data_IF_817549812649
#
_entry.id   IF_817549812649
#
_cell.length_a   1.000
_cell.length_b   1.000
_cell.length_c   1.000
_cell.angle_alpha   90.00
_cell.angle_beta   90.00
_cell.angle_gamma   90.00
#
_symmetry.space_group_name_H-M   'P 1'
#
loop_
_entity.id
_entity.type
_entity.pdbx_description
1 polymer ?
#
# COMPACT_ATOMS: atom_id res chain seq x y z
N UNK A 1 -23.17 -1.59 -4.18
CA UNK A 1 -22.99 -0.07 -3.59
C UNK A 1 -21.22 -0.26 -3.85
N UNK A 2 -20.24 0.55 -4.72
CA UNK A 2 -18.96 0.50 -4.88
C UNK A 2 -18.45 0.93 -3.42
N UNK A 3 -17.81 0.19 -3.08
CA UNK A 3 -17.18 0.97 -1.79
C UNK A 3 -15.73 0.98 -2.42
N UNK A 4 -14.91 1.97 -1.76
CA UNK A 4 -13.46 2.55 -1.94
C UNK A 4 -12.91 2.73 -0.58
N UNK A 5 -11.46 1.97 -0.30
CA UNK A 5 -11.17 1.96 0.33
C UNK A 5 -9.27 2.49 -0.15
N UNK A 6 -8.85 3.56 0.84
CA UNK A 6 -7.32 4.02 0.47
C UNK A 6 -6.74 3.54 1.28
N UNK A 7 -5.42 2.79 1.02
CA UNK A 7 -4.65 1.72 1.60
C UNK A 7 -3.10 3.17 1.33
N UNK A 8 -2.51 3.26 3.14
CA UNK A 8 -1.14 3.41 2.56
C UNK A 8 -0.21 2.52 2.40
N UNK A 9 0.59 2.46 1.86
CA UNK A 9 1.52 1.32 0.91
C UNK A 9 3.19 1.80 1.24
N UNK A 10 3.80 1.33 2.87
CA UNK A 10 5.12 1.62 2.82
C UNK A 10 5.95 0.50 2.60
N UNK A 11 7.23 1.45 1.65
CA UNK A 11 8.40 0.64 1.40
C UNK A 11 8.92 -0.23 1.98
N UNK A 12 9.41 -1.39 2.50
CA UNK A 12 10.72 -1.91 3.30
C UNK A 12 11.46 -2.79 2.50
N UNK A 13 12.43 -3.75 3.09
CA UNK A 13 13.52 -4.68 2.40
C UNK A 13 12.70 -5.71 2.02
N UNK A 14 11.24 -6.38 2.80
CA UNK A 14 10.73 -7.20 2.22
C UNK A 14 9.74 -7.14 1.47
N UNK A 15 9.55 -6.12 1.23
CA UNK A 15 7.83 -5.50 0.23
C UNK A 15 7.56 -4.21 0.78
N UNK A 16 6.22 -4.36 0.81
CA UNK A 16 5.42 -3.30 0.85
C UNK A 16 4.52 -3.42 2.05
N UNK A 17 4.61 -2.60 3.09
CA UNK A 17 3.52 -2.74 4.68
C UNK A 17 2.08 -2.40 3.42
N UNK A 18 1.44 -2.49 4.34
CA UNK A 18 -0.31 -2.01 3.61
C UNK A 18 -0.63 -2.09 4.61
N UNK A 19 -1.33 -0.54 5.08
CA UNK A 19 -1.77 0.26 5.98
C UNK A 19 -3.67 0.50 5.83
N UNK A 20 -4.28 -0.85 6.48
CA UNK A 20 -5.60 0.15 5.83
C UNK A 20 -6.47 0.51 7.07
N UNK A 21 -6.00 0.43 8.52
CA UNK A 21 -6.47 1.14 9.34
C UNK A 21 -5.10 1.31 10.70
N UNK A 22 -5.95 1.70 11.75
CA UNK A 22 -5.06 2.65 12.86
C UNK A 22 -4.53 0.73 13.89
N UNK A 23 -5.56 -0.34 13.30
CA UNK A 23 -5.65 -1.99 13.72
C UNK A 23 -5.39 -3.22 13.54
N UNK A 24 -5.24 -2.50 11.59
CA UNK A 24 -5.27 -3.59 10.46
C UNK A 24 -4.72 -3.19 9.32
N UNK A 25 -3.18 -4.10 9.73
CA UNK A 25 -2.12 -4.12 8.82
C UNK A 25 -1.81 -5.31 7.90
N UNK A 26 -1.47 -5.60 6.72
CA UNK A 26 -0.98 -6.68 5.73
C UNK A 26 -0.44 -6.13 5.05
N UNK A 27 0.54 -7.24 4.29
CA UNK A 27 2.03 -7.12 3.38
C UNK A 27 1.75 -7.54 2.26
N UNK A 28 2.72 -7.29 1.22
CA UNK A 28 2.55 -7.83 -0.19
C UNK A 28 3.92 -7.61 -0.74
N UNK A 29 4.25 -8.41 -1.91
CA UNK A 29 5.95 -8.77 -2.33
C UNK A 29 5.61 -6.97 -3.69
N UNK A 30 4.68 -7.04 -4.04
CA UNK A 30 4.86 -5.93 -4.82
C UNK A 30 3.28 -5.62 -4.70
N UNK A 31 3.27 -3.96 -5.02
CA UNK A 31 2.02 -2.91 -5.26
C UNK A 31 0.80 -3.63 -6.41
N UNK A 32 1.39 -4.44 -7.25
CA UNK A 32 0.31 -5.22 -8.05
C UNK A 32 -0.49 -6.46 -7.30
N UNK A 33 -0.16 -6.95 -6.47
CA UNK A 33 -0.61 -7.73 -5.69
C UNK A 33 -1.34 -7.05 -4.14
N UNK A 34 -0.75 -5.80 -3.99
CA UNK A 34 -1.03 -4.96 -2.69
C UNK A 34 -2.95 -4.71 -2.57
N UNK A 35 -3.64 -4.84 -3.55
CA UNK A 35 -5.07 -4.83 -3.87
C UNK A 35 -5.68 -5.94 -3.24
N UNK A 36 -4.74 -7.22 -3.82
CA UNK A 36 -5.18 -8.33 -3.84
C UNK A 36 -5.26 -8.86 -2.55
N UNK A 37 -4.23 -8.77 -1.49
CA UNK A 37 -3.85 -8.94 -0.04
C UNK A 37 -4.59 -8.25 0.55
N UNK A 38 -5.25 -7.11 0.60
CA UNK A 38 -6.02 -6.03 1.22
C UNK A 38 -7.74 -6.76 1.02
N UNK A 39 -7.81 -7.86 -0.16
CA UNK A 39 -9.88 -7.73 0.17
C UNK A 39 -9.06 -8.72 0.98
N UNK A 40 -8.22 -10.11 0.40
CA UNK A 40 -7.97 -11.42 1.01
C UNK A 40 -8.05 -11.36 2.82
N UNK A 41 -7.64 -10.47 2.98
CA UNK A 41 -7.53 -9.75 4.25
C UNK A 41 -8.48 -9.38 5.23
N UNK A 42 -9.28 -8.17 4.58
CA UNK A 42 -10.30 -8.11 4.89
C UNK A 42 -11.52 -9.36 4.83
N UNK A 43 -11.62 -10.11 3.94
CA UNK A 43 -12.40 -11.33 3.91
C UNK A 43 -12.32 -12.21 4.70
N UNK A 44 -11.16 -12.16 5.48
CA UNK A 44 -10.49 -13.24 6.50
C UNK A 44 -10.56 -12.61 8.06
N UNK A 45 -11.16 -11.09 7.82
CA UNK A 45 -11.46 -10.45 9.41
C UNK A 45 -12.04 -9.99 9.67
N UNK A 46 -12.67 -9.64 9.06
CA UNK A 46 -14.60 -9.35 8.73
C UNK A 46 -15.23 -9.74 8.28
N UNK A 47 -14.99 -10.99 7.90
CA UNK A 47 -16.19 -12.04 6.84
C UNK A 47 -17.02 -11.11 5.85
N UNK A 48 -17.35 -12.16 4.69
CA UNK A 48 -18.10 -11.39 3.26
C UNK A 48 -17.36 -11.49 2.92
N UNK A 49 -17.68 -10.48 1.27
CA UNK A 49 -17.17 -10.85 0.35
C UNK A 49 -16.78 -9.34 -0.09
N UNK A 50 -15.40 -9.12 -0.43
CA UNK A 50 -15.24 -7.57 -0.62
C UNK A 50 -14.31 -7.52 -1.96
N UNK A 51 -14.74 -8.24 -2.67
CA UNK A 51 -14.45 -8.58 -4.30
C UNK A 51 -14.89 -7.09 -4.91
N UNK A 52 -16.09 -6.66 -4.71
CA UNK A 52 -16.14 -5.52 -5.39
C UNK A 52 -16.36 -4.16 -4.61
N UNK A 53 -15.30 -4.12 -3.87
CA UNK A 53 -14.65 -3.23 -3.18
C UNK A 53 -13.26 -2.79 -4.21
N UNK A 54 -13.12 -1.21 -4.29
CA UNK A 54 -11.82 -0.44 -4.83
C UNK A 54 -10.86 -0.51 -3.73
N UNK A 55 -10.09 -0.99 -3.81
CA UNK A 55 -8.82 -0.67 -3.35
C UNK A 55 -7.84 -0.08 -4.36
N UNK A 56 -7.35 1.49 -3.55
CA UNK A 56 -6.76 2.47 -3.78
C UNK A 56 -5.57 2.49 -2.91
N UNK A 57 -4.25 2.16 -3.39
CA UNK A 57 -2.85 2.22 -2.96
C UNK A 57 -2.30 2.95 -2.82
N UNK A 58 -1.82 3.55 -2.20
CA UNK A 58 -1.18 5.40 -2.20
C UNK A 58 0.36 4.83 -1.56
N UNK A 59 1.27 4.55 -2.70
CA UNK A 59 2.38 4.35 -2.11
C UNK A 59 3.08 5.48 -0.99
N UNK A 60 3.50 5.44 0.03
CA UNK A 60 4.15 6.54 0.60
C UNK A 60 5.71 6.72 0.27
N UNK A 61 5.88 6.97 -1.33
CA UNK A 61 7.38 7.06 -1.10
C UNK A 61 7.38 8.44 -0.88
N UNK A 62 8.19 8.52 -0.08
CA UNK A 62 8.71 9.22 0.86
C UNK A 62 9.51 10.46 -0.22
N UNK A 63 9.27 12.08 0.55
CA UNK A 63 9.61 12.87 -0.21
C UNK A 63 10.71 12.48 -1.62
N UNK A 64 10.58 12.56 -2.73
CA UNK A 64 11.87 12.38 -3.70
C UNK A 64 12.53 13.42 -3.18
N UNK A 65 13.86 13.12 -2.27
CA UNK A 65 14.57 13.88 -2.27
C UNK A 65 15.31 14.88 -3.53
N UNK A 66 14.66 16.19 -3.68
CA UNK A 66 14.79 16.84 -4.86
C UNK A 66 16.43 16.73 -5.43
N UNK A 67 16.95 15.57 -6.07
CA UNK A 67 17.85 15.47 -6.92
C UNK A 67 19.16 15.59 -6.70
N UNK A 68 20.02 14.23 -5.97
CA UNK A 68 21.59 14.71 -6.56
C UNK A 68 21.87 14.70 -8.09
N UNK A 69 22.31 15.68 -7.96
CA UNK A 69 22.99 16.34 -8.93
C UNK A 69 24.68 16.90 -8.64
N UNK A 70 25.67 16.74 -10.04
CA UNK A 70 26.99 17.17 -8.65
C UNK A 70 27.38 18.34 -9.20
N UNK A 71 28.01 18.68 -7.95
CA UNK A 71 28.99 19.72 -8.33
C UNK A 71 30.21 19.27 -7.67
N UNK A 72 31.51 19.35 -8.59
CA UNK A 72 32.73 19.02 -8.10
C UNK A 72 32.76 20.77 -8.93
N UNK A 73 33.54 21.32 -7.78
CA UNK A 73 34.21 22.48 -7.98
C UNK A 73 34.40 23.88 -7.52
N UNK A 74 34.97 23.98 -6.22
CA UNK A 74 36.57 24.61 -5.49
C UNK A 74 36.99 24.74 -5.23
#
# INVERSE_FOLDING_TARGET
MSHTLNVRATRWSGGWELEIDEHHHTQSRTLADAGRMVRDYLDSDRGGNHSDWTINIIPEVGELDGGQGPSEGR
#
